data_IF_660519113171
#
_entry.id   IF_660519113171
#
_cell.length_a   1.000
_cell.length_b   1.000
_cell.length_c   1.000
_cell.angle_alpha   90.00
_cell.angle_beta   90.00
_cell.angle_gamma   90.00
#
_symmetry.space_group_name_H-M   'P 1'
#
loop_
_entity.id
_entity.type
_entity.pdbx_description
1 polymer ?
#
# COMPACT_ATOMS: atom_id res chain seq x y z
N UNK A 1 -5.00 27.91 -19.37
CA UNK A 1 -4.00 28.10 -18.99
C UNK A 1 -3.55 29.09 -18.15
N UNK A 2 -2.83 28.92 -16.96
CA UNK A 2 -3.16 29.67 -16.04
C UNK A 2 -2.43 30.88 -16.16
N UNK A 3 -2.40 32.23 -15.33
CA UNK A 3 -1.33 33.18 -15.70
C UNK A 3 -0.01 32.94 -15.39
N UNK A 4 0.92 33.18 -16.81
CA UNK A 4 2.54 33.41 -16.44
C UNK A 4 2.81 34.36 -15.63
N UNK A 5 3.90 34.21 -15.04
CA UNK A 5 4.59 35.17 -13.90
C UNK A 5 5.79 35.58 -14.71
N UNK A 6 5.84 36.87 -14.89
CA UNK A 6 7.17 37.36 -15.30
C UNK A 6 8.30 37.91 -14.56
N UNK A 7 7.42 38.49 -13.54
CA UNK A 7 8.48 39.31 -12.16
C UNK A 7 8.94 38.51 -11.38
N UNK A 8 10.07 38.49 -11.00
CA UNK A 8 10.89 38.25 -9.34
C UNK A 8 10.03 38.03 -8.38
N UNK A 9 9.19 39.08 -8.51
CA UNK A 9 8.28 39.21 -6.85
C UNK A 9 6.57 38.28 -7.28
N UNK A 10 6.60 38.71 -8.00
CA UNK A 10 4.79 37.60 -8.41
C UNK A 10 5.14 36.04 -8.54
N UNK A 11 6.15 35.70 -8.84
CA UNK A 11 7.16 34.23 -8.67
C UNK A 11 7.66 33.95 -7.50
N UNK A 12 8.13 35.04 -6.81
CA UNK A 12 8.18 34.77 -5.16
C UNK A 12 6.68 34.88 -4.91
N UNK A 13 6.14 35.29 -4.56
CA UNK A 13 4.95 35.55 -4.42
C UNK A 13 3.98 34.22 -4.18
N UNK A 14 4.19 33.68 -5.61
CA UNK A 14 3.57 32.52 -6.00
C UNK A 14 4.30 31.24 -5.08
N UNK A 15 5.61 31.37 -5.28
CA UNK A 15 6.09 30.22 -4.53
C UNK A 15 6.20 30.24 -2.96
N UNK A 16 5.96 31.06 -2.29
CA UNK A 16 5.62 31.21 -0.78
C UNK A 16 3.85 30.75 -0.83
N UNK A 17 3.29 31.13 -1.68
CA UNK A 17 1.65 30.09 -1.71
C UNK A 17 1.80 28.81 -1.84
N UNK A 18 2.29 28.68 -2.87
CA UNK A 18 2.44 26.88 -3.20
C UNK A 18 3.18 26.13 -2.21
N UNK A 19 4.28 27.03 -1.56
CA UNK A 19 5.11 25.97 -0.23
C UNK A 19 3.90 26.11 0.94
N UNK A 20 3.57 26.55 1.27
CA UNK A 20 2.55 26.78 2.18
C UNK A 20 1.26 26.08 2.08
N UNK A 21 0.83 26.14 1.10
CA UNK A 21 -0.61 25.08 0.55
C UNK A 21 -0.25 23.19 0.34
N UNK A 22 1.34 23.07 -0.21
CA UNK A 22 1.43 21.73 -0.80
C UNK A 22 2.42 21.14 -0.01
N UNK A 23 3.27 22.24 0.63
CA UNK A 23 4.55 21.35 1.08
C UNK A 23 5.63 21.24 0.03
N UNK A 24 5.85 21.36 -0.90
CA UNK A 24 6.67 20.09 -1.97
C UNK A 24 7.95 20.20 -1.53
N UNK A 25 8.25 19.10 -2.24
CA UNK A 25 9.97 18.91 -2.10
C UNK A 25 10.48 20.18 -3.01
N UNK A 26 12.02 20.88 -3.12
CA UNK A 26 12.88 21.90 -3.59
C UNK A 26 12.36 21.37 -4.66
N UNK A 27 12.60 19.86 -5.32
CA UNK A 27 12.22 19.77 -7.42
C UNK A 27 10.79 20.01 -7.71
N UNK A 28 9.95 19.86 -6.62
CA UNK A 28 8.67 20.44 -7.33
C UNK A 28 8.08 21.82 -7.21
N UNK A 29 9.06 22.55 -6.07
CA UNK A 29 8.39 23.65 -6.47
C UNK A 29 9.42 24.23 -7.44
N UNK A 30 10.47 23.78 -7.79
CA UNK A 30 11.17 24.69 -8.86
C UNK A 30 10.88 24.36 -10.40
N UNK A 31 9.28 22.67 -10.78
CA UNK A 31 9.39 22.64 -11.40
C UNK A 31 7.83 23.63 -11.48
N UNK A 32 7.46 23.57 -10.49
CA UNK A 32 6.16 24.42 -10.70
C UNK A 32 6.49 25.71 -11.24
N UNK A 33 7.51 26.58 -10.44
CA UNK A 33 7.88 27.25 -11.14
C UNK A 33 7.91 28.06 -11.87
N UNK A 34 9.17 26.83 -13.15
CA UNK A 34 9.63 26.83 -14.27
C UNK A 34 8.45 27.16 -15.46
N UNK A 35 6.86 25.80 -15.11
CA UNK A 35 5.73 25.78 -15.69
C UNK A 35 5.35 27.75 -15.20
N UNK A 36 5.38 28.23 -14.01
CA UNK A 36 4.78 29.36 -14.52
C UNK A 36 5.17 30.65 -14.66
N UNK A 37 6.61 30.58 -14.79
CA UNK A 37 7.67 31.82 -15.62
C UNK A 37 8.15 31.33 -17.16
N UNK A 38 7.26 30.22 -17.90
CA UNK A 38 7.50 29.90 -18.98
C UNK A 38 9.22 29.33 -19.02
N UNK A 39 9.49 28.71 -18.36
CA UNK A 39 10.99 28.14 -18.35
C UNK A 39 11.98 29.12 -18.11
N UNK A 40 11.54 30.13 -17.74
CA UNK A 40 12.92 31.29 -17.34
C UNK A 40 13.78 31.21 -16.29
N UNK A 41 14.70 30.43 -16.56
CA UNK A 41 15.87 29.94 -15.53
C UNK A 41 16.18 30.85 -14.46
N UNK A 42 16.69 32.11 -14.86
CA UNK A 42 17.07 33.33 -14.65
C UNK A 42 16.42 33.53 -13.45
N UNK A 43 14.88 33.89 -13.55
CA UNK A 43 13.75 34.50 -12.26
C UNK A 43 13.99 33.21 -11.64
N UNK A 44 13.44 31.91 -11.91
CA UNK A 44 13.17 30.65 -11.29
C UNK A 44 14.56 30.65 -9.82
N UNK A 45 15.86 30.59 -10.56
CA UNK A 45 16.83 30.63 -9.95
C UNK A 45 17.10 31.82 -8.39
N UNK A 46 16.81 33.04 -8.92
CA UNK A 46 16.89 33.87 -8.25
C UNK A 46 15.66 33.68 -6.97
N UNK A 47 14.66 32.96 -7.46
CA UNK A 47 13.56 32.54 -6.20
C UNK A 47 13.96 31.59 -5.63
N UNK A 48 14.27 30.51 -6.08
CA UNK A 48 14.78 29.25 -5.44
C UNK A 48 15.66 29.37 -4.46
N UNK A 49 17.00 30.22 -4.90
CA UNK A 49 17.95 30.70 -3.75
C UNK A 49 17.05 31.38 -2.79
N UNK A 50 16.29 32.27 -2.64
CA UNK A 50 15.58 32.99 -1.68
C UNK A 50 14.91 32.07 -0.94
N UNK A 51 14.03 31.19 -1.05
CA UNK A 51 12.84 30.53 -0.52
C UNK A 51 13.53 28.90 -0.15
N UNK A 52 14.60 28.31 -0.84
CA UNK A 52 14.84 27.69 0.25
C UNK A 52 15.14 27.07 1.45
N UNK A 53 15.59 28.64 2.09
CA UNK A 53 16.38 29.16 3.00
C UNK A 53 14.99 28.62 4.32
N UNK A 54 13.62 29.05 3.62
CA UNK A 54 12.92 28.23 4.88
C UNK A 54 11.98 27.34 4.73
N UNK A 55 12.64 26.63 3.48
CA UNK A 55 11.69 25.38 3.44
C UNK A 55 12.60 24.27 3.99
N UNK A 56 12.09 23.62 5.08
CA UNK A 56 12.73 22.30 5.34
C UNK A 56 12.15 21.08 5.08
N UNK A 57 13.09 20.53 3.98
CA UNK A 57 12.68 19.05 3.61
C UNK A 57 12.05 18.15 4.76
N UNK A 58 13.32 18.22 5.94
CA UNK A 58 13.57 17.23 6.71
C UNK A 58 12.28 16.97 7.57
N UNK A 59 11.96 18.08 8.05
CA UNK A 59 10.56 18.37 8.23
C UNK A 59 8.99 18.02 8.06
N UNK A 60 9.33 18.43 6.49
CA UNK A 60 8.05 18.17 5.47
C UNK A 60 7.93 16.51 5.57
N UNK A 61 9.37 15.31 5.49
CA UNK A 61 9.52 14.44 5.38
C UNK A 61 8.86 13.36 6.41
N UNK A 62 9.42 13.97 7.43
CA UNK A 62 8.87 13.94 9.31
C UNK A 62 7.48 13.62 9.15
N UNK A 63 7.17 14.81 9.06
CA UNK A 63 5.46 14.92 8.98
C UNK A 63 4.80 13.83 7.89
N UNK A 64 5.55 13.52 7.05
CA UNK A 64 4.70 12.37 6.00
C UNK A 64 4.64 11.20 6.22
N UNK A 65 6.28 10.87 6.60
CA UNK A 65 6.40 9.08 7.43
C UNK A 65 5.67 9.38 8.46
N UNK A 66 5.61 10.03 9.67
CA UNK A 66 4.75 10.01 11.05
C UNK A 66 3.14 9.70 10.71
N UNK A 67 2.89 10.52 9.84
CA UNK A 67 1.35 10.43 9.43
C UNK A 67 0.90 9.18 8.77
N UNK A 68 1.94 8.16 7.93
CA UNK A 68 1.54 7.39 6.87
C UNK A 68 2.22 6.49 8.20
N UNK A 69 2.82 6.18 8.59
CA UNK A 69 3.07 5.28 10.27
C UNK A 69 1.59 4.99 11.03
N UNK A 70 1.55 5.92 11.63
CA UNK A 70 0.07 6.40 11.99
C UNK A 70 -1.11 5.50 10.92
N UNK A 71 -1.34 5.64 10.00
CA UNK A 71 -2.05 4.87 8.87
C UNK A 71 -1.69 3.25 8.36
N UNK A 72 -0.55 2.47 9.22
CA UNK A 72 0.04 1.51 9.01
C UNK A 72 0.28 0.95 7.87
N UNK A 73 1.33 2.37 7.05
CA UNK A 73 1.46 1.89 5.51
C UNK A 73 3.11 1.82 5.95
N UNK A 74 3.83 0.48 5.01
CA UNK A 74 4.94 -0.58 5.40
C UNK A 74 5.59 1.30 4.46
N UNK A 75 6.98 0.68 5.34
CA UNK A 75 8.72 1.48 4.79
C UNK A 75 8.67 1.55 3.45
N UNK A 76 8.51 0.35 2.75
CA UNK A 76 8.55 0.24 1.28
C UNK A 76 7.70 1.44 0.64
N UNK A 77 6.50 1.35 0.99
CA UNK A 77 5.28 2.05 0.29
C UNK A 77 5.65 3.67 0.43
N UNK A 78 5.75 4.22 1.93
CA UNK A 78 6.27 5.22 2.35
C UNK A 78 7.49 5.81 1.22
N UNK A 79 8.62 5.30 1.09
CA UNK A 79 9.41 5.34 0.28
C UNK A 79 9.36 5.48 -1.00
N UNK A 80 8.52 4.97 -1.95
CA UNK A 80 8.16 5.05 -3.28
C UNK A 80 7.45 6.57 -2.85
N UNK A 81 6.12 6.32 -1.89
CA UNK A 81 6.04 8.06 -1.95
C UNK A 81 6.50 9.08 -2.34
N UNK A 82 7.34 9.24 -0.96
CA UNK A 82 8.37 10.25 -1.20
C UNK A 82 8.75 10.89 -2.10
N UNK A 83 10.00 9.71 -2.79
CA UNK A 83 10.27 9.59 -3.91
C UNK A 83 9.73 10.01 -5.29
N UNK A 84 8.50 9.48 -5.52
CA UNK A 84 7.33 10.07 -6.21
C UNK A 84 6.66 11.42 -6.03
N UNK A 85 7.65 12.18 -4.95
CA UNK A 85 7.16 13.62 -4.24
C UNK A 85 8.70 14.53 -4.70
N UNK A 86 9.75 13.83 -5.28
CA UNK A 86 11.05 13.84 -5.52
C UNK A 86 11.43 14.72 -4.42
N UNK A 87 11.29 14.04 -3.22
CA UNK A 87 12.34 14.67 -2.03
C UNK A 87 13.69 13.53 -2.17
N UNK A 88 14.41 14.70 -1.46
CA UNK A 88 16.11 13.93 -1.48
C UNK A 88 16.05 12.58 -1.33
N UNK A 89 16.90 11.71 -1.77
CA UNK A 89 17.04 10.52 -1.22
C UNK A 89 18.05 10.18 0.17
N UNK A 90 18.92 11.22 0.79
CA UNK A 90 19.48 11.06 1.49
C UNK A 90 18.54 11.64 2.88
N UNK A 91 17.45 12.64 2.72
CA UNK A 91 16.86 13.40 3.46
C UNK A 91 15.49 12.02 3.82
N UNK A 92 14.90 11.09 2.64
CA UNK A 92 14.04 9.94 2.72
C UNK A 92 14.91 9.12 3.89
N UNK A 93 16.14 8.47 3.38
CA UNK A 93 16.65 7.47 3.90
C UNK A 93 17.35 7.80 5.75
N UNK A 94 17.28 8.81 5.48
CA UNK A 94 17.88 9.38 6.98
C UNK A 94 16.31 9.26 8.18
N UNK A 95 15.31 10.01 7.64
CA UNK A 95 14.13 9.81 8.32
C UNK A 95 13.33 8.69 8.61
N UNK A 96 13.50 7.75 6.99
CA UNK A 96 13.20 6.47 7.59
C UNK A 96 13.39 5.58 8.16
N UNK A 97 14.93 5.77 8.37
CA UNK A 97 16.03 4.93 9.39
C UNK A 97 15.85 5.45 10.63
N UNK A 98 15.16 7.01 11.02
CA UNK A 98 14.65 6.93 12.57
C UNK A 98 13.42 5.97 13.04
N UNK A 99 12.50 5.95 11.77
CA UNK A 99 11.30 5.16 12.23
C UNK A 99 11.18 3.99 12.31
N UNK A 100 12.28 2.93 12.32
CA UNK A 100 12.46 1.55 12.20
C UNK A 100 11.75 0.64 12.76
N UNK A 101 11.95 1.05 14.22
CA UNK A 101 10.74 0.32 14.81
C UNK A 101 9.92 0.57 14.94
N UNK A 102 9.04 1.42 14.28
CA UNK A 102 7.57 1.83 14.23
C UNK A 102 7.32 0.81 12.92
N UNK A 103 8.01 0.37 12.17
CA UNK A 103 8.08 -0.27 11.12
C UNK A 103 8.18 -1.83 11.19
N UNK A 104 8.11 -2.58 12.39
CA UNK A 104 8.41 -3.92 13.07
C UNK A 104 7.39 -3.83 14.50
N UNK A 105 6.44 -2.91 14.47
CA UNK A 105 5.95 -2.88 15.38
C UNK A 105 4.33 -3.58 15.52
N UNK A 106 4.25 -4.72 16.15
CA UNK A 106 2.93 -5.54 15.69
C UNK A 106 1.80 -4.77 16.22
N UNK A 107 1.76 -3.95 17.34
CA UNK A 107 0.81 -2.76 17.72
C UNK A 107 0.61 -1.87 16.66
N UNK A 108 1.29 -1.08 15.72
CA UNK A 108 0.54 -0.42 14.66
C UNK A 108 -0.03 -1.01 13.97
N UNK A 109 0.26 -2.38 13.33
CA UNK A 109 -0.22 -2.59 12.44
C UNK A 109 -1.64 -3.87 12.42
N UNK A 110 -1.50 -4.41 13.57
CA UNK A 110 -2.45 -5.23 13.79
C UNK A 110 -4.25 -4.97 13.13
N UNK A 111 -4.46 -3.97 13.87
CA UNK A 111 -5.89 -3.38 13.47
C UNK A 111 -6.17 -3.30 11.59
N UNK A 112 -4.83 -2.73 11.57
CA UNK A 112 -5.36 -2.68 9.77
C UNK A 112 -4.97 -4.16 9.09
N UNK A 113 -4.05 -5.28 9.59
CA UNK A 113 -4.14 -6.65 9.10
C UNK A 113 -5.28 -7.21 9.35
N UNK A 114 -5.62 -7.19 10.67
CA UNK A 114 -7.27 -8.12 11.14
C UNK A 114 -8.43 -7.23 10.32
N UNK A 115 -8.21 -6.41 9.90
CA UNK A 115 -9.47 -5.93 8.97
C UNK A 115 -9.39 -6.48 7.37
N UNK A 116 -8.03 -6.32 6.81
CA UNK A 116 -7.65 -7.31 5.82
C UNK A 116 -7.87 -8.85 5.74
N UNK A 117 -7.52 -9.46 6.59
CA UNK A 117 -7.49 -10.21 7.10
C UNK A 117 -9.31 -11.36 6.98
N UNK A 118 -10.03 -10.44 7.72
CA UNK A 118 -12.01 -10.26 7.43
C UNK A 118 -12.52 -10.06 6.03
N UNK A 119 -11.74 -9.08 5.56
CA UNK A 119 -11.88 -8.57 3.76
C UNK A 119 -11.85 -9.83 3.13
N UNK A 120 -11.01 -10.41 3.53
CA UNK A 120 -10.25 -11.66 2.33
C UNK A 120 -11.23 -12.90 2.41
N UNK A 121 -11.58 -12.79 4.18
CA UNK A 121 -12.53 -14.08 4.58
C UNK A 121 -14.09 -13.80 4.06
N UNK A 122 -14.26 -12.45 4.17
CA UNK A 122 -16.01 -12.32 3.71
C UNK A 122 -16.10 -12.64 1.65
N UNK A 123 -14.24 -12.21 1.22
CA UNK A 123 -14.21 -12.78 -0.45
C UNK A 123 -14.43 -14.32 -0.42
N UNK A 124 -14.54 -15.11 0.55
CA UNK A 124 -14.33 -16.46 0.93
C UNK A 124 -12.62 -17.04 -0.37
N UNK A 125 -11.93 -15.73 0.05
CA UNK A 125 -10.28 -15.94 -0.44
C UNK A 125 -9.79 -17.49 1.31
N UNK A 126 -8.91 -18.30 0.47
CA UNK A 126 -8.13 -19.13 1.54
C UNK A 126 -6.97 -18.70 2.08
N UNK A 127 -7.11 -19.53 2.89
CA UNK A 127 -6.28 -18.88 4.46
C UNK A 127 -4.55 -18.94 3.49
N UNK A 128 -4.68 -19.50 2.69
CA UNK A 128 -2.58 -19.74 1.40
C UNK A 128 -3.16 -18.54 1.28
N UNK A 129 -4.03 -18.30 0.39
CA UNK A 129 -3.84 -17.03 -0.45
C UNK A 129 -3.59 -15.61 0.17
N UNK A 130 -4.60 -15.68 1.69
CA UNK A 130 -4.34 -14.53 2.52
C UNK A 130 -3.17 -14.41 3.08
N UNK A 131 -2.06 -15.65 3.58
CA UNK A 131 -1.12 -15.54 4.20
C UNK A 131 0.07 -14.92 3.10
N UNK A 132 0.19 -15.63 1.96
CA UNK A 132 0.76 -15.59 0.68
C UNK A 132 0.89 -13.85 0.60
N UNK A 133 -0.40 -13.21 0.54
CA UNK A 133 -0.43 -12.16 -0.15
C UNK A 133 -0.08 -11.26 1.36
N UNK A 134 -0.55 -11.73 2.53
CA UNK A 134 -0.25 -10.54 3.59
C UNK A 134 0.90 -10.80 3.88
N UNK A 135 2.09 -11.74 4.25
CA UNK A 135 3.26 -11.58 4.51
C UNK A 135 4.06 -11.49 3.65
N UNK A 136 3.78 -11.24 1.94
CA UNK A 136 4.45 -10.38 0.99
C UNK A 136 4.83 -9.00 1.43
N UNK A 137 3.95 -8.39 1.73
CA UNK A 137 3.14 -6.85 2.14
C UNK A 137 3.87 -6.61 3.27
N UNK A 138 4.35 -7.71 4.10
CA UNK A 138 4.13 -7.52 6.02
C UNK A 138 5.18 -8.63 6.20
N UNK A 139 6.52 -8.57 5.72
CA UNK A 139 7.32 -9.57 5.66
C UNK A 139 7.82 -10.15 7.63
N UNK A 140 7.49 -8.67 8.36
CA UNK A 140 8.31 -8.70 9.41
C UNK A 140 7.48 -9.35 10.56
N UNK A 141 5.82 -9.50 9.96
CA UNK A 141 4.06 -10.14 10.69
C UNK A 141 4.35 -11.29 10.27
N UNK A 142 4.99 -12.35 9.55
CA UNK A 142 4.42 -13.32 9.01
C UNK A 142 3.70 -14.37 10.07
N UNK A 143 4.35 -14.73 11.06
CA UNK A 143 4.32 -15.57 12.39
C UNK A 143 2.92 -15.03 12.68
N UNK A 144 2.62 -13.68 13.00
CA UNK A 144 1.69 -13.08 13.95
C UNK A 144 0.21 -13.04 13.14
N UNK A 145 0.75 -13.11 11.92
CA UNK A 145 -0.84 -13.04 10.54
C UNK A 145 -1.13 -14.47 10.51
N UNK A 146 0.12 -15.58 10.85
CA UNK A 146 -0.87 -17.38 10.73
C UNK A 146 -1.79 -17.54 11.83
N UNK A 147 -0.83 -16.71 13.50
CA UNK A 147 -1.67 -17.00 14.63
C UNK A 147 -3.12 -15.89 14.57
N UNK A 148 -3.14 -15.23 14.07
CA UNK A 148 -4.27 -14.26 14.10
C UNK A 148 -5.58 -14.48 13.27
N UNK A 149 -4.68 -15.03 11.42
CA UNK A 149 -5.69 -15.77 10.84
C UNK A 149 -6.58 -17.23 11.50
N UNK A 150 -5.57 -18.25 11.78
CA UNK A 150 -6.01 -18.82 12.32
C UNK A 150 -6.89 -18.74 14.10
N UNK A 151 -7.30 -17.68 14.67
CA UNK A 151 -8.44 -17.24 15.37
C UNK A 151 -9.41 -16.67 15.06
N UNK A 152 -8.83 -15.88 13.60
CA UNK A 152 -10.56 -15.73 12.87
C UNK A 152 -11.25 -16.57 12.26
N UNK A 153 -10.70 -17.33 11.54
CA UNK A 153 -10.97 -17.98 10.70
C UNK A 153 -9.93 -19.84 10.62
N UNK A 154 -10.32 -20.20 11.78
CA UNK A 154 -9.66 -21.60 11.92
C UNK A 154 -10.09 -22.89 11.17
N UNK A 155 -11.33 -22.72 10.52
CA UNK A 155 -11.73 -24.02 9.75
C UNK A 155 -11.88 -23.26 8.12
N UNK A 156 -12.02 -23.69 7.34
CA UNK A 156 -12.13 -23.45 5.74
C UNK A 156 -13.04 -24.14 4.93
N UNK A 157 -14.03 -25.18 6.03
CA UNK A 157 -14.67 -26.28 5.42
C UNK A 157 -16.21 -25.44 4.96
N UNK A 158 -16.64 -24.49 5.58
CA UNK A 158 -17.80 -23.60 4.86
C UNK A 158 -17.16 -23.15 3.45
N UNK A 159 -15.90 -22.11 3.70
CA UNK A 159 -15.55 -21.66 2.34
C UNK A 159 -15.61 -22.67 1.33
N UNK A 160 -15.05 -23.39 1.44
CA UNK A 160 -14.77 -24.98 0.54
C UNK A 160 -16.52 -25.38 0.17
N UNK A 161 -17.50 -25.29 1.05
CA UNK A 161 -18.69 -25.79 0.56
C UNK A 161 -19.22 -25.08 -0.22
N UNK A 162 -18.57 -24.01 0.08
CA UNK A 162 -19.71 -22.76 -0.27
C UNK A 162 -19.61 -22.93 -2.20
N UNK A 163 -17.87 -22.57 -2.41
CA UNK A 163 -17.13 -22.77 -3.56
C UNK A 163 -17.87 -23.88 -4.21
N UNK A 164 -18.01 -25.28 -3.45
CA UNK A 164 -17.85 -26.81 -4.41
C UNK A 164 -19.03 -26.21 -4.64
N UNK A 165 -20.29 -25.78 -4.06
CA UNK A 165 -21.65 -25.88 -4.34
C UNK A 165 -21.62 -25.03 -5.56
N UNK A 166 -21.10 -24.15 -5.46
CA UNK A 166 -21.52 -22.78 -7.23
C UNK A 166 -20.96 -23.26 -8.21
N UNK A 167 -19.80 -23.90 -8.05
CA UNK A 167 -19.12 -24.83 -9.01
C UNK A 167 -20.25 -26.11 -9.50
N UNK A 168 -20.19 -26.48 -8.46
CA UNK A 168 -21.37 -27.91 -9.22
C UNK A 168 -22.67 -27.10 -9.88
N UNK A 169 -22.96 -26.41 -9.66
CA UNK A 169 -24.14 -25.60 -10.35
C UNK A 169 -23.68 -25.24 -11.93
N UNK A 170 -22.16 -25.52 -12.01
CA UNK A 170 -21.53 -25.26 -13.70
C UNK A 170 -21.17 -26.28 -14.08
N UNK A 171 -20.73 -27.52 -13.05
CA UNK A 171 -20.21 -28.83 -13.61
C UNK A 171 -20.55 -29.56 -12.80
N UNK A 172 -20.99 -31.20 -13.57
CA UNK A 172 -21.49 -32.58 -13.13
C UNK A 172 -20.53 -33.09 -11.89
N UNK A 173 -20.57 -32.78 -10.81
CA UNK A 173 -19.99 -33.23 -9.53
C UNK A 173 -19.68 -35.03 -9.57
N UNK A 174 -21.14 -35.48 -10.12
CA UNK A 174 -20.92 -37.15 -10.29
C UNK A 174 -20.08 -37.45 -11.77
N UNK A 175 -19.98 -36.55 -13.16
CA UNK A 175 -18.84 -37.07 -13.95
C UNK A 175 -17.66 -36.89 -13.28
N UNK A 176 -16.63 -37.82 -13.21
CA UNK A 176 -15.49 -38.29 -13.05
C UNK A 176 -14.87 -36.68 -13.77
N UNK A 177 -14.89 -36.44 -14.68
CA UNK A 177 -13.97 -35.61 -15.61
C UNK A 177 -14.18 -33.82 -15.23
N UNK A 178 -15.52 -34.28 -15.01
CA UNK A 178 -15.66 -32.62 -14.54
C UNK A 178 -15.65 -32.35 -12.79
N UNK A 179 -15.84 -33.08 -12.01
CA UNK A 179 -15.28 -33.74 -10.30
C UNK A 179 -13.51 -32.58 -10.43
N UNK A 180 -13.25 -33.63 -11.34
CA UNK A 180 -11.83 -32.95 -11.53
C UNK A 180 -11.53 -31.56 -11.98
N UNK A 181 -12.38 -31.37 -12.90
CA UNK A 181 -12.69 -29.30 -12.83
C UNK A 181 -12.66 -29.01 -11.65
N UNK A 182 -13.54 -29.00 -10.89
CA UNK A 182 -14.21 -28.72 -9.94
C UNK A 182 -12.84 -28.37 -8.44
N UNK A 183 -12.21 -29.61 -8.24
CA UNK A 183 -10.90 -29.81 -7.54
C UNK A 183 -9.90 -28.92 -8.15
N UNK A 184 -9.65 -29.10 -9.38
CA UNK A 184 -8.51 -27.88 -9.62
C UNK A 184 -8.75 -26.33 -9.60
N UNK A 185 -10.26 -25.99 -9.92
CA UNK A 185 -10.53 -24.93 -9.44
C UNK A 185 -10.06 -24.57 -8.22
N UNK A 186 -10.72 -25.40 -6.82
CA UNK A 186 -10.37 -25.09 -5.67
C UNK A 186 -9.34 -25.35 -5.19
N UNK A 187 -8.50 -26.00 -6.24
CA UNK A 187 -7.31 -25.77 -5.72
C UNK A 187 -6.05 -24.53 -5.90
N UNK A 188 -6.47 -23.97 -7.33
CA UNK A 188 -6.12 -23.09 -8.45
C UNK A 188 -6.74 -21.38 -7.24
N UNK A 189 -7.28 -21.90 -6.06
CA UNK A 189 -7.98 -20.55 -5.21
C UNK A 189 -7.28 -20.98 -4.07
N UNK A 190 -6.49 -21.95 -3.51
CA UNK A 190 -5.51 -22.01 -2.61
C UNK A 190 -6.00 -23.39 -1.80
N UNK A 191 -6.97 -23.74 -1.77
CA UNK A 191 -6.97 -24.76 -1.05
C UNK A 191 -6.53 -25.87 -0.77
N UNK A 192 -5.94 -26.83 0.10
CA UNK A 192 -5.44 -27.84 0.38
C UNK A 192 -6.26 -29.23 0.01
N UNK A 193 -5.88 -29.69 -0.74
CA UNK A 193 -6.20 -30.93 -1.54
C UNK A 193 -7.16 -32.05 -0.84
N UNK A 194 -6.66 -31.85 0.63
CA UNK A 194 -6.90 -33.00 1.94
C UNK A 194 -8.43 -32.32 2.33
N UNK A 195 -8.32 -30.66 2.55
CA UNK A 195 -9.65 -30.14 3.19
C UNK A 195 -10.59 -30.58 1.84
N UNK A 196 -10.17 -30.04 0.58
CA UNK A 196 -11.15 -30.49 -0.51
C UNK A 196 -12.00 -31.40 -0.53
N UNK A 197 -10.93 -32.66 -0.27
CA UNK A 197 -11.60 -34.28 -0.45
C UNK A 197 -12.51 -34.73 0.60
N UNK A 198 -12.11 -34.19 1.56
CA UNK A 198 -12.86 -34.12 2.94
C UNK A 198 -14.38 -33.41 2.74
N UNK A 199 -14.35 -32.28 2.78
CA UNK A 199 -15.41 -31.27 2.13
C UNK A 199 -16.43 -32.64 1.24
N UNK A 200 -15.89 -32.74 0.17
CA UNK A 200 -16.48 -33.58 -1.06
C UNK A 200 -16.88 -34.81 -0.61
N UNK A 201 -16.65 -35.46 0.28
CA UNK A 201 -17.21 -36.63 1.37
C UNK A 201 -18.37 -35.95 1.98
N UNK A 202 -18.25 -35.37 2.18
CA UNK A 202 -19.23 -34.96 3.36
C UNK A 202 -20.67 -34.73 2.48
N UNK A 203 -20.13 -34.13 1.52
CA UNK A 203 -21.45 -33.51 0.82
C UNK A 203 -22.14 -34.82 -0.77
N UNK A 204 -21.45 -36.02 -0.71
CA UNK A 204 -21.78 -36.93 -1.58
C UNK A 204 -22.34 -37.64 -0.47
#
# INVERSE_FOLDING_TARGET
MGKILGTQESLMNYAGWYAMRYFPSLQKLQEALMKKSLDNEIIVNAVMKEISAYISEERTVDGLVRMYTEQSKTRPYIEQKLRSKKFGKDVIMTILNSYEESFISWDLYEQSITQKILSYVQKNKSKRYIIGTLSQKYPNFKQNILVLLDQISPDETESIQEEYIKLSQKFDSHNSKERQKIVQKLSMKGFSYDSIKKVMRELE
#
